data_IF_150958817841
#
_entry.id   IF_150958817841
#
_cell.length_a   1.000
_cell.length_b   1.000
_cell.length_c   1.000
_cell.angle_alpha   90.00
_cell.angle_beta   90.00
_cell.angle_gamma   90.00
#
_symmetry.space_group_name_H-M   'P 1'
#
loop_
_entity.id
_entity.type
_entity.pdbx_description
1 polymer ?
#
# COMPACT_ATOMS: atom_id res chain seq x y z
N UNK A 1 -4.31 0.49 -35.51
CA UNK A 1 -3.71 0.60 -34.32
C UNK A 1 -3.69 -1.24 -34.12
N UNK A 2 -2.56 -1.44 -33.74
CA UNK A 2 -2.48 -3.21 -33.57
C UNK A 2 -3.23 -3.05 -32.49
N UNK A 3 -4.18 -3.87 -32.49
CA UNK A 3 -5.03 -4.49 -30.82
C UNK A 3 -3.94 -5.56 -30.24
N UNK A 4 -3.49 -4.73 -28.88
CA UNK A 4 -2.35 -4.93 -28.18
C UNK A 4 -3.09 -6.74 -27.35
N UNK A 5 -2.65 -7.78 -28.07
CA UNK A 5 -3.42 -9.25 -27.48
C UNK A 5 -2.74 -9.62 -26.18
N UNK A 6 -3.25 -8.79 -25.26
CA UNK A 6 -3.28 -9.62 -23.69
C UNK A 6 -2.48 -11.59 -23.69
N UNK A 7 -2.37 -11.82 -22.82
CA UNK A 7 -2.07 -13.46 -22.42
C UNK A 7 -3.97 -13.74 -22.01
N UNK A 8 -4.30 -15.00 -22.71
CA UNK A 8 -5.15 -15.48 -22.05
C UNK A 8 -5.06 -15.60 -20.10
N UNK A 9 -4.69 -15.92 -19.88
CA UNK A 9 -3.90 -16.01 -18.30
C UNK A 9 -4.12 -14.51 -17.60
N UNK A 10 -3.59 -13.59 -18.44
CA UNK A 10 -3.71 -12.06 -17.53
C UNK A 10 -5.43 -11.38 -17.85
N UNK A 11 -5.81 -11.71 -19.03
CA UNK A 11 -7.78 -11.73 -19.13
C UNK A 11 -8.01 -12.26 -18.04
N UNK A 12 -7.91 -13.85 -17.58
CA UNK A 12 -8.67 -14.52 -16.69
C UNK A 12 -8.65 -13.65 -15.38
N UNK A 13 -7.58 -13.16 -14.75
CA UNK A 13 -6.74 -12.87 -14.20
C UNK A 13 -7.78 -11.20 -13.61
N UNK A 14 -7.65 -10.72 -14.70
CA UNK A 14 -8.29 -9.78 -14.78
C UNK A 14 -9.79 -9.59 -14.00
N UNK A 15 -10.51 -10.21 -15.37
CA UNK A 15 -12.01 -11.01 -15.08
C UNK A 15 -12.19 -11.30 -13.58
N UNK A 16 -11.33 -11.64 -12.16
CA UNK A 16 -11.91 -12.18 -11.27
C UNK A 16 -11.71 -10.91 -10.17
N UNK A 17 -11.15 -10.06 -10.28
CA UNK A 17 -10.67 -8.90 -9.75
C UNK A 17 -11.60 -8.27 -9.46
N UNK A 18 -11.48 -8.05 -7.99
CA UNK A 18 -12.32 -7.19 -6.76
C UNK A 18 -11.88 -5.68 -6.61
N UNK A 19 -12.15 -4.56 -6.02
CA UNK A 19 -11.82 -3.23 -4.94
C UNK A 19 -10.60 -3.92 -4.20
N UNK A 20 -11.12 -5.12 -3.42
CA UNK A 20 -10.22 -5.58 -2.36
C UNK A 20 -8.54 -5.90 -3.00
N UNK A 21 -8.41 -6.25 -4.36
CA UNK A 21 -7.74 -6.95 -5.01
C UNK A 21 -6.15 -5.29 -5.06
N UNK A 22 -4.99 -5.67 -4.33
CA UNK A 22 -4.21 -4.69 -4.88
C UNK A 22 -4.25 -4.23 -6.08
N UNK A 23 -4.06 -4.78 -6.97
CA UNK A 23 -4.31 -3.92 -8.82
C UNK A 23 -5.24 -3.45 -8.89
N UNK A 24 -6.46 -3.69 -8.53
CA UNK A 24 -7.74 -2.80 -8.69
C UNK A 24 -8.09 -1.61 -7.59
N UNK A 25 -7.43 -1.97 -6.51
CA UNK A 25 -7.47 -1.02 -5.63
C UNK A 25 -6.47 0.37 -5.99
N UNK A 26 -5.51 0.03 -6.29
CA UNK A 26 -4.59 1.27 -7.23
C UNK A 26 -5.40 1.71 -8.07
N UNK A 27 -5.68 0.99 -8.79
CA UNK A 27 -6.69 1.79 -10.44
C UNK A 27 -7.90 2.31 -9.50
N UNK A 28 -8.54 1.97 -9.11
CA UNK A 28 -9.82 3.19 -7.91
C UNK A 28 -9.39 4.27 -7.58
N UNK A 29 -7.93 3.87 -6.34
CA UNK A 29 -7.33 5.49 -5.92
C UNK A 29 -6.67 6.44 -6.73
N UNK A 30 -6.47 6.14 -8.16
CA UNK A 30 -5.87 7.13 -9.11
C UNK A 30 -7.15 7.97 -9.46
N UNK A 31 -8.47 8.02 -8.67
CA UNK A 31 -9.55 9.21 -8.92
C UNK A 31 -9.65 9.38 -7.41
N UNK A 32 -9.56 10.64 -7.62
CA UNK A 32 -9.13 11.53 -5.97
C UNK A 32 -10.82 11.69 -5.63
N UNK A 33 -11.71 11.46 -6.47
CA UNK A 33 -13.27 11.48 -6.24
C UNK A 33 -13.67 10.30 -5.18
N UNK A 34 -13.44 9.34 -5.95
CA UNK A 34 -13.25 7.56 -5.28
C UNK A 34 -12.31 7.50 -3.51
N UNK A 35 -11.66 8.11 -3.52
CA UNK A 35 -10.46 8.11 -2.64
C UNK A 35 -11.39 9.18 -1.61
N UNK A 36 -11.59 10.67 -1.82
CA UNK A 36 -12.54 11.16 -1.26
C UNK A 36 -14.12 10.26 -0.28
N UNK A 37 -14.51 9.31 -1.50
CA UNK A 37 -16.02 8.71 -0.85
C UNK A 37 -15.48 8.08 0.05
N UNK A 38 -14.66 6.81 -0.20
CA UNK A 38 -14.27 5.78 0.89
C UNK A 38 -13.62 6.45 1.87
N UNK A 39 -12.96 7.37 1.99
CA UNK A 39 -12.02 8.18 3.20
C UNK A 39 -13.72 8.41 4.09
N UNK A 40 -14.31 9.37 3.78
CA UNK A 40 -15.12 10.24 3.87
C UNK A 40 -16.76 9.34 4.50
N UNK A 41 -17.06 8.03 3.79
CA UNK A 41 -17.41 7.11 4.43
C UNK A 41 -17.15 6.50 5.73
N UNK A 42 -15.91 6.07 5.70
CA UNK A 42 -15.10 5.26 6.68
C UNK A 42 -15.10 6.18 8.08
N UNK A 43 -14.80 7.70 8.02
CA UNK A 43 -15.01 8.64 8.80
C UNK A 43 -16.18 8.91 9.35
N UNK A 44 -17.42 8.40 8.80
CA UNK A 44 -18.69 9.11 8.85
C UNK A 44 -18.81 10.92 8.54
N UNK A 45 -18.03 11.34 7.88
CA UNK A 45 -17.83 12.66 7.80
C UNK A 45 -17.51 13.00 6.54
N UNK A 46 -17.87 14.27 6.07
CA UNK A 46 -17.69 15.21 4.67
C UNK A 46 -16.46 15.37 4.67
N UNK A 47 -15.54 14.80 3.89
CA UNK A 47 -13.71 15.70 3.66
C UNK A 47 -13.66 15.53 2.49
N UNK A 48 -12.77 16.80 2.02
CA UNK A 48 -12.00 16.97 0.99
C UNK A 48 -10.52 16.90 0.35
N UNK A 49 -10.64 15.44 0.00
CA UNK A 49 -9.09 15.23 -0.42
C UNK A 49 -8.86 16.30 -1.57
N UNK A 50 -7.38 16.74 -1.21
CA UNK A 50 -6.84 17.58 -2.26
C UNK A 50 -5.56 16.58 -2.96
N UNK A 51 -4.86 15.89 -2.72
CA UNK A 51 -3.79 15.21 -3.56
C UNK A 51 -4.08 13.67 -2.84
N UNK A 52 -3.88 12.58 -4.16
CA UNK A 52 -3.83 11.59 -4.17
C UNK A 52 -2.78 10.54 -4.45
N UNK A 53 -1.47 9.53 -4.12
CA UNK A 53 -0.79 8.82 -4.47
C UNK A 53 -0.76 7.52 -4.35
N UNK A 54 -1.29 7.04 -4.98
CA UNK A 54 -1.77 5.81 -5.53
C UNK A 54 -0.28 4.86 -5.63
N UNK A 55 -0.24 3.96 -4.80
CA UNK A 55 1.13 3.08 -4.32
C UNK A 55 2.60 4.34 -4.28
N UNK A 56 2.14 5.02 -3.26
CA UNK A 56 3.06 5.27 -3.00
C UNK A 56 4.51 4.42 -2.32
N UNK A 57 5.80 4.82 -2.62
CA UNK A 57 6.74 4.16 -2.13
C UNK A 57 7.90 5.03 -1.36
N UNK A 58 7.96 4.91 -0.30
CA UNK A 58 8.73 5.87 0.61
C UNK A 58 9.90 4.48 0.79
N UNK A 59 10.77 5.43 0.83
CA UNK A 59 12.71 4.82 0.54
C UNK A 59 13.06 5.08 1.81
N UNK A 60 12.75 4.51 3.16
CA UNK A 60 14.22 4.38 4.28
C UNK A 60 15.36 4.21 3.92
N UNK A 61 16.38 5.28 4.48
CA UNK A 61 17.94 5.46 3.92
C UNK A 61 18.90 4.61 5.09
N UNK A 62 17.43 4.58 6.13
CA UNK A 62 18.20 3.91 7.65
C UNK A 62 17.01 2.15 8.12
N UNK A 63 16.30 2.20 7.49
CA UNK A 63 15.64 1.28 8.08
C UNK A 63 14.49 0.34 6.62
N UNK A 64 13.56 -0.17 7.06
CA UNK A 64 12.65 -1.03 6.06
C UNK A 64 12.03 0.30 5.48
N UNK A 65 12.08 0.17 3.79
CA UNK A 65 10.84 0.72 3.11
C UNK A 65 10.02 0.44 3.06
N UNK A 66 8.89 1.69 3.10
CA UNK A 66 6.98 1.21 2.95
C UNK A 66 6.86 1.39 1.58
N UNK A 67 6.08 0.57 1.34
CA UNK A 67 4.96 0.59 0.04
C UNK A 67 3.43 0.64 0.30
N UNK A 68 3.10 1.84 0.60
CA UNK A 68 1.60 2.49 0.83
C UNK A 68 0.31 2.19 -0.42
N UNK A 69 -0.51 1.28 -0.52
CA UNK A 69 -1.47 0.97 -1.26
C UNK A 69 -2.00 2.59 -1.77
N UNK A 70 -2.37 3.33 -0.89
CA UNK A 70 -2.95 4.77 -1.36
C UNK A 70 -2.58 5.80 -0.07
N UNK A 71 -1.92 6.84 -0.30
CA UNK A 71 -1.74 7.75 0.59
C UNK A 71 -2.73 9.25 -0.35
N UNK A 72 -3.35 9.60 1.17
CA UNK A 72 -4.53 11.01 0.42
C UNK A 72 -3.96 11.84 1.29
N UNK A 73 -3.38 13.73 0.67
CA UNK A 73 -3.17 14.95 1.95
C UNK A 73 -5.01 15.82 1.71
N UNK A 74 -5.46 15.55 2.84
CA UNK A 74 -6.81 16.16 3.17
C UNK A 74 -6.74 17.92 3.30
N UNK A 75 -7.71 18.82 2.82
CA UNK A 75 -7.26 19.98 2.44
C UNK A 75 -6.79 20.76 3.96
N UNK A 76 -7.03 20.30 5.33
CA UNK A 76 -6.68 20.60 6.83
C UNK A 76 -5.44 19.97 6.73
N UNK A 77 -4.67 19.56 5.67
CA UNK A 77 -3.19 19.23 5.95
C UNK A 77 -2.94 17.90 6.87
N UNK A 78 -4.15 16.38 6.90
CA UNK A 78 -3.67 15.64 7.35
C UNK A 78 -3.77 14.50 6.28
N UNK A 79 -2.71 13.37 6.46
CA UNK A 79 -2.64 12.91 5.63
C UNK A 79 -3.84 10.98 5.98
N UNK A 80 -3.77 10.14 5.38
CA UNK A 80 -4.53 9.12 5.01
C UNK A 80 -4.05 7.86 4.24
N UNK A 81 -3.50 7.93 5.18
CA UNK A 81 -3.29 6.27 4.16
C UNK A 81 -4.19 4.93 4.24
N UNK A 82 -4.91 4.82 3.11
CA UNK A 82 -5.83 3.73 3.17
C UNK A 82 -5.50 2.32 2.68
N UNK A 83 -5.24 1.35 2.91
CA UNK A 83 -4.28 0.03 2.93
C UNK A 83 -5.35 -1.16 2.88
N UNK A 84 -5.19 -1.87 2.04
CA UNK A 84 -6.01 -3.23 1.92
C UNK A 84 -5.55 -4.48 2.27
N UNK A 85 -5.69 -5.31 2.94
CA UNK A 85 -4.87 -6.39 3.20
C UNK A 85 -5.74 -7.75 3.22
N UNK A 86 -5.61 -8.69 2.54
CA UNK A 86 -6.10 -10.01 2.28
C UNK A 86 -5.62 -11.20 2.94
N UNK A 87 -4.40 -11.23 3.46
CA UNK A 87 -3.79 -12.30 4.70
C UNK A 87 -3.60 -12.35 5.57
N UNK A 88 -3.93 -13.19 6.34
CA UNK A 88 -3.72 -12.80 7.49
C UNK A 88 -2.40 -13.09 7.92
N UNK A 89 -1.19 -11.84 8.51
CA UNK A 89 0.34 -12.54 8.85
C UNK A 89 0.40 -12.23 10.32
N UNK A 90 -0.61 -11.54 10.90
CA UNK A 90 -0.12 -11.12 12.60
C UNK A 90 0.72 -9.93 12.98
N UNK A 91 0.80 -9.44 11.63
CA UNK A 91 1.78 -8.27 11.74
C UNK A 91 1.16 -6.64 12.02
N UNK A 92 -0.21 -7.23 11.49
CA UNK A 92 -1.00 -5.79 11.34
C UNK A 92 -1.01 -4.42 12.18
N UNK A 93 -1.01 -4.84 13.35
CA UNK A 93 -0.77 -3.65 14.37
C UNK A 93 0.76 -2.96 14.18
N UNK A 94 1.49 -3.58 13.86
CA UNK A 94 3.09 -3.35 13.81
C UNK A 94 3.30 -2.65 12.52
N UNK A 95 2.59 -3.19 11.73
CA UNK A 95 2.79 -2.68 10.10
C UNK A 95 2.23 -1.19 10.30
N UNK A 96 0.76 -0.66 10.36
CA UNK A 96 0.02 0.01 11.08
C UNK A 96 0.83 1.18 11.26
N UNK A 97 1.30 1.02 12.86
CA UNK A 97 2.24 1.63 13.79
C UNK A 97 2.95 2.37 12.90
N UNK A 98 4.22 1.13 12.17
CA UNK A 98 5.17 1.60 11.52
C UNK A 98 4.86 2.72 9.98
N UNK A 99 3.67 2.48 9.34
CA UNK A 99 3.52 2.77 8.23
C UNK A 99 3.03 3.89 8.43
N UNK A 100 2.28 4.57 9.68
CA UNK A 100 2.10 5.89 10.16
C UNK A 100 3.83 6.81 10.57
N UNK A 101 4.67 5.80 10.93
CA UNK A 101 5.46 6.58 11.82
C UNK A 101 6.96 7.32 10.66
N UNK A 102 6.11 6.67 9.55
CA UNK A 102 7.33 6.55 8.17
C UNK A 102 6.74 8.11 7.34
N UNK A 103 5.43 7.72 7.43
CA UNK A 103 4.74 9.06 6.76
C UNK A 103 4.62 10.23 7.30
N UNK A 104 4.58 10.60 8.50
CA UNK A 104 4.98 11.32 9.94
C UNK A 104 6.32 12.00 9.31
N UNK A 105 7.65 11.17 9.43
CA UNK A 105 8.38 11.62 9.11
C UNK A 105 8.87 12.17 8.25
N UNK A 106 8.43 11.49 6.71
CA UNK A 106 8.97 12.28 5.47
C UNK A 106 7.63 12.92 5.03
N UNK A 107 6.59 13.50 5.56
CA UNK A 107 5.61 14.50 5.18
C UNK A 107 5.76 15.77 6.59
N UNK A 108 6.44 15.18 7.76
CA UNK A 108 6.82 16.77 8.50
C UNK A 108 8.27 17.34 8.10
N UNK A 109 8.28 18.81 7.43
CA UNK A 109 9.59 19.20 6.98
C UNK A 109 10.50 19.60 8.12
N UNK A 110 11.76 20.25 7.21
CA UNK A 110 12.77 20.55 8.23
C UNK A 110 12.49 21.66 9.16
N UNK A 111 13.06 21.83 10.21
CA UNK A 111 12.67 22.83 11.24
C UNK A 111 11.59 23.13 11.97
N UNK A 112 10.44 22.53 11.26
CA UNK A 112 9.02 22.62 11.79
C UNK A 112 9.18 22.71 13.24
N UNK A 113 7.65 22.73 14.14
CA UNK A 113 8.11 22.38 15.57
C UNK A 113 6.91 21.61 15.66
N UNK A 114 7.13 20.32 16.92
CA UNK A 114 7.06 19.42 17.44
C UNK A 114 5.60 19.10 16.94
N UNK A 115 4.57 20.59 17.87
CA UNK A 115 3.52 20.83 17.51
C UNK A 115 2.41 20.95 16.20
N UNK A 116 3.28 21.10 15.05
CA UNK A 116 2.88 21.17 13.38
C UNK A 116 3.67 19.97 13.04
N UNK A 117 3.92 18.94 13.58
CA UNK A 117 4.05 17.74 12.83
C UNK A 117 2.72 17.07 12.20
N UNK A 118 3.14 16.52 10.88
CA UNK A 118 2.04 15.91 10.23
C UNK A 118 1.69 14.82 10.93
N UNK A 119 0.07 15.13 10.62
CA UNK A 119 -1.12 14.51 11.27
C UNK A 119 -1.63 13.34 10.27
N UNK A 120 -1.75 11.83 10.64
CA UNK A 120 -1.83 10.45 9.68
C UNK A 120 -2.98 10.08 10.64
N UNK A 121 -3.93 9.91 9.46
CA UNK A 121 -5.33 8.33 9.58
C UNK A 121 -4.65 7.37 8.85
N UNK A 122 -4.84 6.34 9.37
CA UNK A 122 -4.38 5.22 8.76
C UNK A 122 -5.73 4.03 8.49
N UNK A 123 -6.14 4.11 7.37
CA UNK A 123 -7.44 3.18 7.55
C UNK A 123 -7.27 1.59 6.90
N UNK A 124 -7.12 0.88 7.34
CA UNK A 124 -6.42 -0.62 7.45
C UNK A 124 -7.64 -1.61 7.26
N UNK A 125 -7.57 -1.98 6.06
CA UNK A 125 -9.07 -2.86 5.40
C UNK A 125 -8.73 -3.97 5.25
N UNK A 126 -9.22 -5.34 6.01
CA UNK A 126 -9.14 -6.57 6.14
C UNK A 126 -10.35 -7.17 5.92
N UNK A 127 -10.00 -8.55 5.31
CA UNK A 127 -11.20 -9.33 4.98
C UNK A 127 -11.51 -10.47 6.02
N UNK A 128 -10.93 -10.37 7.04
CA UNK A 128 -10.81 -10.29 8.77
C UNK A 128 -11.20 -9.89 9.82
N UNK A 129 -11.38 -10.61 10.82
CA UNK A 129 -11.84 -9.57 12.19
C UNK A 129 -10.07 -9.81 12.60
N UNK A 130 -9.46 -9.17 12.99
CA UNK A 130 -8.14 -8.57 13.65
C UNK A 130 -8.22 -8.80 15.27
N UNK A 131 -9.46 -8.09 15.47
CA UNK A 131 -9.97 -8.28 17.53
C UNK A 131 -10.88 -9.50 17.96
N UNK A 132 -11.17 -9.68 16.40
CA UNK A 132 -12.66 -10.81 16.81
C UNK A 132 -13.70 -10.55 17.80
N UNK A 133 -14.15 -9.40 17.83
CA UNK A 133 -15.27 -9.00 18.43
C UNK A 133 -16.53 -8.74 17.56
N UNK A 134 -16.70 -9.30 16.34
CA UNK A 134 -17.42 -8.78 15.24
C UNK A 134 -17.94 -7.64 14.73
N UNK A 135 -17.19 -6.47 14.65
CA UNK A 135 -17.39 -5.16 14.50
C UNK A 135 -17.39 -5.27 12.82
N UNK A 136 -18.05 -4.41 12.24
CA UNK A 136 -17.26 -3.97 10.61
C UNK A 136 -16.31 -2.75 11.17
N UNK A 137 -16.32 -2.08 12.18
CA UNK A 137 -14.80 -1.11 11.79
C UNK A 137 -14.38 -1.01 13.33
N UNK A 138 -13.35 -0.16 13.75
CA UNK A 138 -12.48 -0.57 15.05
C UNK A 138 -11.62 1.23 15.04
N UNK A 139 -11.96 1.61 16.01
CA UNK A 139 -10.92 2.91 16.25
C UNK A 139 -10.36 2.51 17.46
N UNK A 140 -8.87 2.46 17.15
CA UNK A 140 -7.90 2.93 17.87
C UNK A 140 -7.77 4.18 19.16
N UNK A 141 -7.53 4.02 19.91
CA UNK A 141 -7.54 5.29 20.93
C UNK A 141 -6.26 5.25 21.57
N UNK A 142 -5.49 5.95 21.87
CA UNK A 142 -4.68 6.28 23.45
C UNK A 142 -5.27 6.75 24.41
N UNK A 143 -5.17 5.94 25.33
CA UNK A 143 -5.93 6.35 26.89
C UNK A 143 -4.99 6.49 28.06
N UNK A 144 -4.98 7.49 28.61
CA UNK A 144 -4.44 7.65 29.75
C UNK A 144 -4.77 6.73 30.61
N UNK A 145 -4.37 5.56 31.61
CA UNK A 145 -4.51 4.60 31.70
C UNK A 145 -4.95 5.78 33.48
N UNK A 146 -4.50 6.12 34.22
CA UNK A 146 -5.01 6.97 35.50
C UNK A 146 -6.46 7.41 35.79
N UNK A 147 -6.51 7.90 33.88
CA UNK A 147 -7.86 8.83 34.54
C UNK A 147 -9.18 8.72 33.19
N UNK A 148 -8.91 7.53 32.44
CA UNK A 148 -9.82 6.71 31.15
C UNK A 148 -9.63 7.68 30.48
N UNK A 149 -8.79 8.94 30.35
CA UNK A 149 -9.16 10.07 29.36
C UNK A 149 -8.57 9.76 27.66
N UNK A 150 -9.24 9.66 26.96
CA UNK A 150 -9.05 9.54 25.71
C UNK A 150 -8.16 10.91 24.95
N UNK A 151 -6.85 10.24 24.34
CA UNK A 151 -5.77 11.59 23.86
C UNK A 151 -5.51 11.47 22.40
N UNK A 152 -5.80 12.73 22.18
CA UNK A 152 -5.22 12.91 20.59
C UNK A 152 -3.63 13.47 20.74
N UNK A 153 -3.05 12.81 19.73
CA UNK A 153 -1.41 12.87 19.48
C UNK A 153 -1.23 13.35 17.61
N UNK A 154 -2.21 13.40 17.07
CA UNK A 154 -2.52 13.29 15.64
C UNK A 154 -2.09 12.31 14.72
N UNK A 155 -2.26 11.07 15.49
CA UNK A 155 -2.23 9.83 14.95
C UNK A 155 -3.65 8.84 15.15
N UNK A 156 -4.18 8.69 14.33
CA UNK A 156 -5.57 7.67 14.29
C UNK A 156 -5.83 6.97 13.20
N UNK A 157 -5.70 5.50 14.36
CA UNK A 157 -5.78 3.72 13.34
C UNK A 157 -7.39 4.13 13.46
N UNK A 158 -7.99 3.05 12.35
CA UNK A 158 -9.09 2.47 11.80
C UNK A 158 -9.10 1.58 11.27
N UNK A 159 -9.62 0.72 11.57
CA UNK A 159 -9.27 -0.91 11.49
C UNK A 159 -10.59 -1.13 10.44
N UNK A 160 -11.11 -1.53 9.37
CA UNK A 160 -12.06 -1.84 8.68
C UNK A 160 -12.20 -3.40 8.29
N UNK A 161 -13.35 -4.16 9.04
CA UNK A 161 -13.47 -6.00 8.70
C UNK A 161 -14.46 -5.75 7.65
N UNK A 162 -14.30 -5.99 6.33
CA UNK A 162 -15.29 -6.19 5.49
C UNK A 162 -15.82 -7.74 5.43
N UNK A 163 -15.45 -8.78 6.38
CA UNK A 163 -16.13 -9.59 6.47
C UNK A 163 -17.16 -9.83 7.21
N UNK A 164 -17.61 -8.70 8.20
CA UNK A 164 -18.47 -8.43 9.48
C UNK A 164 -19.25 -7.68 8.62
N UNK A 165 -20.94 -7.38 8.60
CA UNK A 165 -21.80 -6.45 8.68
C UNK A 165 -22.43 -6.37 9.76
N UNK A 166 -22.63 -5.45 9.75
CA UNK A 166 -23.55 -4.93 10.97
C UNK A 166 -24.11 -3.49 10.53
N UNK A 167 -25.56 -3.29 10.78
CA UNK A 167 -26.30 -2.27 10.37
C UNK A 167 -27.01 -1.70 11.72
N UNK A 168 -26.32 -1.49 12.70
CA UNK A 168 -27.28 -1.21 14.08
C UNK A 168 -27.28 0.54 13.88
N UNK A 169 -26.10 1.00 13.06
CA UNK A 169 -26.24 2.57 13.23
C UNK A 169 -25.75 2.66 11.82
N UNK A 170 -26.23 4.45 11.40
CA UNK A 170 -25.65 5.04 10.36
C UNK A 170 -24.33 4.88 9.54
N UNK A 171 -22.85 4.84 10.36
CA UNK A 171 -21.88 4.79 10.32
C UNK A 171 -21.45 2.99 10.11
N UNK A 172 -21.98 2.54 11.04
CA UNK A 172 -21.75 0.91 10.65
C UNK A 172 -22.82 0.54 9.35
N UNK A 173 -23.37 0.68 8.95
CA UNK A 173 -24.37 0.52 7.79
C UNK A 173 -23.33 1.05 6.24
N UNK A 174 -22.94 2.15 6.54
CA UNK A 174 -22.15 2.86 5.41
C UNK A 174 -20.74 2.19 4.95
N UNK A 175 -20.34 1.76 5.66
CA UNK A 175 -18.95 1.17 5.92
C UNK A 175 -19.62 -0.16 5.48
N UNK A 176 -20.37 -1.05 5.77
CA UNK A 176 -21.00 -2.11 5.54
C UNK A 176 -21.26 -2.47 4.17
N UNK A 177 -22.12 -1.48 3.53
CA UNK A 177 -22.69 -1.50 2.16
C UNK A 177 -21.39 -1.01 1.50
N UNK A 178 -20.39 -0.21 1.51
CA UNK A 178 -19.33 -0.02 1.10
C UNK A 178 -18.42 -1.16 0.83
N UNK A 179 -17.88 -1.77 2.16
CA UNK A 179 -17.15 -3.24 1.89
C UNK A 179 -18.16 -4.44 0.91
N UNK A 180 -19.55 -4.12 0.91
CA UNK A 180 -20.15 -4.60 -0.31
C UNK A 180 -19.46 -4.44 -1.99
N UNK A 181 -19.44 -3.38 -1.88
CA UNK A 181 -18.63 -3.21 -3.06
C UNK A 181 -17.27 -3.30 -3.42
N UNK A 182 -16.10 -3.32 -2.27
CA UNK A 182 -15.12 -3.97 -2.05
C UNK A 182 -14.78 -5.32 -2.51
N UNK A 183 -15.88 -6.29 -2.26
CA UNK A 183 -15.83 -7.69 -2.07
C UNK A 183 -16.21 -8.34 -2.66
N UNK A 184 -17.31 -8.13 -3.45
CA UNK A 184 -18.30 -8.24 -4.67
C UNK A 184 -18.02 -7.73 -5.89
N UNK A 185 -17.55 -8.31 -6.57
CA UNK A 185 -17.16 -8.04 -8.22
C UNK A 185 -18.13 -6.72 -9.46
N UNK A 186 -19.31 -7.54 -9.17
CA UNK A 186 -20.67 -6.86 -9.97
C UNK A 186 -21.36 -6.04 -9.05
N UNK A 187 -21.72 -6.21 -7.85
CA UNK A 187 -22.32 -5.13 -6.67
C UNK A 187 -21.82 -3.79 -7.17
N UNK A 188 -22.83 -2.93 -7.54
CA UNK A 188 -22.52 -1.49 -7.93
C UNK A 188 -23.97 -0.71 -7.12
N UNK A 189 -23.62 0.21 -6.77
CA UNK A 189 -24.70 1.31 -5.65
C UNK A 189 -24.57 2.29 -5.54
N UNK A 190 -24.54 2.95 -7.58
CA UNK A 190 -24.52 4.71 -7.49
C UNK A 190 -25.27 5.90 -6.81
N UNK A 191 -26.47 5.14 -6.55
CA UNK A 191 -26.87 5.96 -5.63
C UNK A 191 -26.41 6.83 -3.99
N UNK A 192 -25.59 5.50 -3.68
CA UNK A 192 -25.02 5.98 -2.56
C UNK A 192 -23.50 6.08 -2.36
N UNK A 193 -23.18 5.00 -3.59
CA UNK A 193 -21.44 5.20 -3.70
C UNK A 193 -21.43 5.75 -5.41
N UNK A 194 -21.26 6.69 -5.69
CA UNK A 194 -21.32 7.17 -6.83
C UNK A 194 -19.86 7.02 -7.52
N UNK A 195 -18.88 7.95 -7.15
CA UNK A 195 -18.07 7.40 -7.73
C UNK A 195 -17.17 6.64 -7.30
N UNK A 196 -17.18 5.38 -6.40
CA UNK A 196 -16.93 4.28 -6.32
C UNK A 196 -17.44 3.16 -7.55
N UNK A 197 -18.72 3.31 -7.84
CA UNK A 197 -19.87 2.60 -8.56
C UNK A 197 -19.61 3.14 -10.06
N UNK A 198 -19.05 3.86 -10.24
CA UNK A 198 -18.80 4.30 -11.41
C UNK A 198 -17.49 4.56 -12.28
N UNK A 199 -16.01 4.36 -11.28
CA UNK A 199 -15.06 3.79 -11.37
C UNK A 199 -14.85 2.63 -11.56
N UNK A 200 -15.50 1.37 -10.66
CA UNK A 200 -15.41 0.14 -10.54
C UNK A 200 -16.57 -0.47 -11.47
N UNK A 201 -17.08 0.32 -12.26
CA UNK A 201 -18.18 -0.27 -13.27
C UNK A 201 -17.11 0.62 -14.30
N UNK A 202 -16.40 1.38 -14.95
CA UNK A 202 -15.47 1.27 -16.03
C UNK A 202 -14.28 0.09 -15.98
N UNK A 203 -13.70 -0.55 -15.02
CA UNK A 203 -12.47 -1.49 -14.95
C UNK A 203 -13.37 -3.12 -15.10
N UNK A 204 -15.01 -2.70 -14.88
CA UNK A 204 -15.81 -4.40 -15.02
C UNK A 204 -16.45 -4.33 -15.95
N UNK A 205 -16.99 -3.57 -16.34
CA UNK A 205 -17.72 -3.72 -17.31
C UNK A 205 -17.43 -2.76 -18.83
N UNK A 206 -16.28 -2.58 -19.18
CA UNK A 206 -15.85 -1.96 -20.13
C UNK A 206 -14.62 -2.32 -20.73
N UNK A 207 -14.71 -2.19 -22.49
CA UNK A 207 -13.94 -3.29 -23.05
C UNK A 207 -12.13 -1.85 -22.60
N UNK A 208 -12.46 -0.48 -22.12
CA UNK A 208 -11.62 0.41 -22.23
C UNK A 208 -10.49 -0.32 -20.96
N UNK A 209 -11.93 -0.25 -19.50
CA UNK A 209 -11.02 -0.53 -18.14
C UNK A 209 -10.74 -2.19 -18.42
N UNK A 210 -11.04 -3.35 -18.77
CA UNK A 210 -9.98 -4.19 -19.02
C UNK A 210 -9.16 -4.04 -19.27
N UNK A 211 -8.85 -3.50 -20.50
CA UNK A 211 -7.56 -3.34 -21.10
C UNK A 211 -6.28 -2.44 -20.56
N UNK A 212 -7.23 -1.08 -19.73
CA UNK A 212 -5.95 -0.92 -18.70
C UNK A 212 -5.58 -1.23 -17.58
N UNK A 213 -6.74 -2.56 -17.13
CA UNK A 213 -6.27 -3.45 -15.64
C UNK A 213 -5.46 -5.11 -16.51
N UNK A 214 -5.41 -5.33 -17.74
CA UNK A 214 -4.41 -5.83 -18.21
C UNK A 214 -3.09 -5.85 -18.19
N UNK A 215 -3.06 -4.32 -18.74
CA UNK A 215 -1.96 -3.17 -18.77
C UNK A 215 -1.30 -3.19 -17.16
N UNK A 216 -2.11 -2.83 -16.60
CA UNK A 216 -1.29 -2.55 -15.25
C UNK A 216 -0.99 -4.13 -14.40
N UNK A 217 -1.68 -5.16 -14.53
CA UNK A 217 -1.63 -6.99 -14.22
C UNK A 217 0.08 -7.28 -14.95
N UNK A 218 0.35 -6.89 -16.17
CA UNK A 218 1.09 -7.10 -17.31
C UNK A 218 2.83 -6.72 -16.19
N UNK A 219 2.41 -5.21 -16.06
CA UNK A 219 3.47 -4.07 -15.71
C UNK A 219 4.07 -4.82 -14.34
N UNK A 220 3.20 -5.29 -13.69
CA UNK A 220 3.17 -5.85 -12.15
C UNK A 220 3.94 -7.09 -12.02
N UNK A 221 3.37 -7.59 -12.92
CA UNK A 221 3.92 -9.11 -12.96
C UNK A 221 5.53 -9.29 -13.61
N UNK A 222 5.45 -7.98 -14.80
CA UNK A 222 7.42 -7.85 -15.05
C UNK A 222 8.22 -7.45 -13.92
N UNK A 223 7.37 -6.11 -13.24
CA UNK A 223 8.32 -5.72 -11.90
C UNK A 223 8.64 -6.60 -10.92
N UNK A 224 7.52 -7.67 -10.83
CA UNK A 224 7.72 -8.54 -9.72
C UNK A 224 8.77 -10.24 -10.07
N UNK A 225 8.98 -10.41 -11.45
CA UNK A 225 9.82 -10.72 -12.45
C UNK A 225 11.35 -10.18 -12.01
N UNK A 226 11.55 -8.98 -12.27
CA UNK A 226 12.56 -8.04 -12.21
C UNK A 226 13.45 -8.01 -10.79
N UNK A 227 12.58 -7.13 -9.99
CA UNK A 227 12.67 -7.46 -8.51
C UNK A 227 13.05 -9.04 -8.02
N UNK A 228 12.44 -10.36 -7.91
CA UNK A 228 13.09 -11.74 -7.89
C UNK A 228 14.31 -11.93 -8.41
N UNK A 229 14.63 -11.73 -10.07
CA UNK A 229 16.02 -11.99 -10.36
C UNK A 229 17.02 -10.64 -9.68
N UNK A 230 16.40 -9.25 -9.16
CA UNK A 230 17.88 -8.83 -8.62
C UNK A 230 18.02 -9.18 -6.68
N UNK A 231 16.85 -9.67 -6.38
CA UNK A 231 17.44 -10.46 -5.25
C UNK A 231 17.94 -12.06 -4.94
N UNK A 232 17.79 -12.79 -6.26
CA UNK A 232 19.04 -13.67 -6.41
C UNK A 232 19.82 -13.09 -7.05
N UNK A 233 20.19 -12.74 -7.63
CA UNK A 233 21.40 -12.04 -7.57
C UNK A 233 21.89 -11.48 -6.54
N UNK A 234 21.65 -10.53 -5.58
CA UNK A 234 22.50 -10.02 -4.21
C UNK A 234 22.52 -11.37 -3.02
N UNK A 235 21.57 -12.42 -3.11
CA UNK A 235 22.08 -13.19 -2.47
C UNK A 235 22.97 -13.53 -3.22
N UNK A 236 22.99 -14.24 -4.24
CA UNK A 236 24.20 -15.20 -5.01
C UNK A 236 25.48 -13.84 -4.54
N UNK A 237 26.01 -12.84 -4.66
CA UNK A 237 27.03 -12.05 -4.55
C UNK A 237 27.24 -11.91 -2.23
N UNK A 238 25.92 -12.16 -1.63
CA UNK A 238 26.23 -12.13 -0.75
C UNK A 238 27.11 -13.18 0.00
N UNK A 239 26.00 -14.38 -0.50
CA UNK A 239 27.27 -15.72 -0.61
C UNK A 239 28.44 -15.96 -0.81
N UNK A 240 28.71 -14.81 -2.20
CA UNK A 240 30.28 -15.13 -2.40
C UNK A 240 30.09 -16.50 -3.70
N UNK A 241 29.34 -16.37 -4.07
CA UNK A 241 28.75 -17.41 -5.28
C UNK A 241 28.86 -16.44 -6.80
N UNK A 242 28.73 -15.27 -6.61
CA UNK A 242 28.52 -14.63 -7.78
C UNK A 242 29.61 -12.99 -7.19
N UNK A 243 30.15 -12.56 -8.85
CA UNK A 243 30.94 -12.06 -8.40
C UNK A 243 30.00 -10.51 -8.54
N UNK A 244 30.35 -9.60 -7.96
CA UNK A 244 29.14 -8.34 -7.69
C UNK A 244 29.37 -7.63 -9.02
N UNK A 245 30.58 -7.25 -10.07
CA UNK A 245 30.75 -7.06 -11.33
C UNK A 245 30.10 -7.72 -12.40
N UNK A 246 29.79 -9.45 -11.70
CA UNK A 246 29.42 -10.06 -13.59
C UNK A 246 27.44 -9.51 -12.72
N UNK A 247 27.16 -9.99 -11.32
CA UNK A 247 25.71 -9.55 -11.38
C UNK A 247 25.48 -8.27 -11.37
N UNK A 248 26.15 -7.46 -11.37
CA UNK A 248 25.76 -5.60 -11.33
C UNK A 248 25.13 -5.93 -13.13
N UNK A 249 26.10 -6.82 -14.26
CA UNK A 249 26.15 -6.56 -15.31
C UNK A 249 24.71 -7.28 -15.97
N UNK A 250 24.14 -8.21 -15.60
CA UNK A 250 23.46 -9.44 -15.30
C UNK A 250 22.25 -8.58 -14.79
N UNK A 251 22.18 -7.55 -13.59
CA UNK A 251 20.94 -6.86 -13.90
C UNK A 251 20.77 -5.72 -14.52
N UNK A 252 21.75 -5.55 -15.41
CA UNK A 252 22.11 -3.82 -16.19
C UNK A 252 21.90 -2.78 -15.46
N UNK A 253 22.71 -3.10 -14.26
CA UNK A 253 22.96 -1.85 -13.52
C UNK A 253 24.28 -1.43 -13.67
N UNK A 254 25.06 -0.27 -12.91
CA UNK A 254 26.31 0.13 -13.14
C UNK A 254 26.81 -0.37 -11.56
N UNK A 255 27.79 -0.61 -11.67
CA UNK A 255 28.79 -1.13 -10.34
C UNK A 255 28.27 -0.74 -8.81
N UNK A 256 27.79 0.53 -9.09
CA UNK A 256 27.44 1.85 -7.85
C UNK A 256 26.42 2.00 -7.28
N UNK A 257 25.28 1.68 -8.42
CA UNK A 257 23.69 1.50 -8.82
C UNK A 257 23.46 0.34 -8.25
N UNK A 258 24.16 -0.87 -8.62
CA UNK A 258 23.62 -2.22 -8.09
C UNK A 258 24.06 -2.83 -6.44
N UNK A 259 25.00 -1.72 -5.93
CA UNK A 259 25.62 -1.60 -4.78
C UNK A 259 24.92 -1.15 -3.89
N UNK A 260 24.14 -0.26 -4.24
CA UNK A 260 23.62 0.78 -3.64
C UNK A 260 22.07 0.02 -3.30
N UNK A 261 21.66 -0.69 -4.36
CA UNK A 261 20.34 -1.38 -4.42
C UNK A 261 20.79 -2.58 -3.32
N UNK A 262 21.48 -2.91 -3.60
CA UNK A 262 21.78 -4.35 -2.54
C UNK A 262 21.90 -4.02 -0.99
N UNK A 263 22.46 -2.49 -0.76
CA UNK A 263 22.42 -1.58 0.79
C UNK A 263 20.99 -1.36 0.95
N UNK A 264 20.06 -0.83 0.29
CA UNK A 264 18.77 -0.41 0.50
C UNK A 264 17.74 -1.81 0.60
N UNK A 265 18.12 -2.97 0.01
CA UNK A 265 17.50 -3.81 0.54
C UNK A 265 18.06 -5.04 1.71
N UNK A 266 19.07 -4.26 2.49
CA UNK A 266 19.44 -5.26 3.74
C UNK A 266 21.11 -6.10 3.39
N UNK A 267 21.16 -6.23 2.08
CA UNK A 267 22.56 -7.32 1.82
C UNK A 267 23.35 -7.01 1.93
N UNK A 268 24.68 -7.61 2.26
CA UNK A 268 25.50 -6.92 2.16
C UNK A 268 26.98 -7.33 1.39
N UNK A 269 27.59 -6.46 0.89
CA UNK A 269 28.34 -6.28 -0.25
C UNK A 269 29.25 -6.85 0.54
N UNK A 270 30.14 -7.84 -0.07
CA UNK A 270 31.24 -8.09 0.34
C UNK A 270 32.41 -7.06 -0.10
N UNK A 271 33.46 -7.10 0.91
CA UNK A 271 33.98 -6.00 0.63
C UNK A 271 35.46 -6.78 0.14
N UNK A 272 36.42 -5.76 -0.68
CA UNK A 272 37.80 -6.89 -1.82
C UNK A 272 38.76 -7.18 -0.37
N UNK A 273 38.63 -8.81 -0.47
CA UNK A 273 39.64 -9.25 0.35
C UNK A 273 41.11 -8.33 -0.03
N UNK A 274 41.94 -7.48 0.78
CA UNK A 274 42.80 -6.68 0.07
C UNK A 274 43.66 -8.22 0.27
N UNK A 275 44.20 -8.71 -1.02
CA UNK A 275 45.57 -9.87 -0.87
C UNK A 275 46.70 -8.81 -0.32
N UNK A 276 46.87 -9.67 0.82
CA UNK A 276 48.07 -9.48 1.71
C UNK A 276 49.16 -10.57 0.84
N UNK A 277 50.46 -9.38 0.42
CA UNK A 277 51.20 -9.84 -0.70
C UNK A 277 52.07 -10.97 0.48
N UNK A 278 51.74 -12.26 0.34
CA UNK A 278 52.50 -12.97 1.17
C UNK A 278 54.10 -12.70 0.98
N UNK A 279 54.80 -12.07 1.67
CA UNK A 279 56.32 -11.77 1.44
C UNK A 279 56.90 -13.62 0.69
N UNK A 280 57.54 -13.09 -0.11
CA UNK A 280 58.66 -13.87 -0.47
C UNK A 280 60.04 -13.95 0.12
N UNK A 281 60.07 -14.43 0.98
CA UNK A 281 61.34 -15.43 1.30
C UNK A 281 62.09 -16.50 1.35
#
# INVERSE_FOLDING_TARGET
MAKTRFNASTVATVKQLVPFDDVMFQKMCESRETCQEIISTILGQDIRVIDVVPQDSIENLQGRSVRLDCLCKLRDGIYVNVEVQKPDNADHEARVRYNASVITANQTPKGIKFRDVAQVIVIYITRFDIFGDGRPIYHIDRVVRETGKVRTDGFTEIYVNAAVKNYDDELNTNVSDLMDLFTDREKLNPEKFPEFSKRKNLFVNTEKGEREMCEKVDQLAREREHEAVLVTLFEGVQDGGLRVTYAAKKANLSLNEFKDQMRLRGFSVPQRRRRTAAAAK
#
